data_IF_318018645435
#
_entry.id   IF_318018645435
#
_cell.length_a   1.000
_cell.length_b   1.000
_cell.length_c   1.000
_cell.angle_alpha   90.00
_cell.angle_beta   90.00
_cell.angle_gamma   90.00
#
_symmetry.space_group_name_H-M   'P 1'
#
loop_
_entity.id
_entity.type
_entity.pdbx_description
1 polymer ?
#
# COMPACT_ATOMS: atom_id res chain seq x y z
N UNK A 1 4.27 -5.41 -4.57
CA UNK A 1 5.08 -7.09 -4.85
C UNK A 1 5.75 -6.48 -6.12
N UNK A 2 7.25 -6.28 -5.91
CA UNK A 2 8.67 -5.81 -7.17
C UNK A 2 9.45 -7.69 -7.28
N UNK A 3 8.81 -7.65 -8.18
CA UNK A 3 9.71 -8.64 -9.23
C UNK A 3 9.82 -10.33 -8.22
N UNK A 4 9.09 -10.97 -8.51
CA UNK A 4 9.89 -12.38 -8.40
C UNK A 4 10.38 -12.43 -9.96
N UNK A 5 11.43 -13.21 -10.66
CA UNK A 5 11.97 -13.58 -11.90
C UNK A 5 11.54 -14.77 -12.11
N UNK A 6 10.74 -15.40 -12.65
CA UNK A 6 10.26 -17.14 -13.40
C UNK A 6 8.81 -16.98 -13.10
N UNK A 7 7.75 -16.64 -13.06
CA UNK A 7 6.86 -16.70 -13.21
C UNK A 7 5.93 -18.56 -11.92
N UNK A 8 7.46 -18.37 -10.54
CA UNK A 8 7.30 -19.33 -9.61
C UNK A 8 6.76 -18.95 -8.56
N UNK A 9 5.21 -19.04 -8.39
CA UNK A 9 4.92 -18.46 -7.58
C UNK A 9 4.90 -19.92 -6.10
N UNK A 10 5.34 -19.91 -5.21
CA UNK A 10 5.65 -21.02 -4.17
C UNK A 10 3.98 -20.58 -3.11
N UNK A 11 3.45 -21.88 -2.96
CA UNK A 11 2.67 -22.09 -2.53
C UNK A 11 2.31 -20.92 -1.19
N UNK A 12 3.53 -20.97 -0.25
CA UNK A 12 3.08 -20.10 0.89
C UNK A 12 4.20 -19.28 0.51
N UNK A 13 3.68 -17.76 0.35
CA UNK A 13 4.39 -16.84 -0.02
C UNK A 13 4.34 -16.13 1.51
N UNK A 14 5.62 -16.04 1.91
CA UNK A 14 6.23 -15.20 3.73
C UNK A 14 5.47 -13.92 3.42
N UNK A 15 5.34 -12.55 2.26
CA UNK A 15 4.99 -11.42 1.88
C UNK A 15 3.59 -11.38 2.32
N UNK A 16 3.03 -12.12 2.24
CA UNK A 16 1.33 -12.06 2.31
C UNK A 16 1.16 -12.43 3.95
N UNK A 17 1.45 -13.47 4.17
CA UNK A 17 1.86 -13.96 5.63
C UNK A 17 2.10 -12.86 6.64
N UNK A 18 3.49 -12.20 6.32
CA UNK A 18 4.04 -11.55 6.92
C UNK A 18 2.78 -10.37 6.77
N UNK A 19 2.30 -9.37 6.03
CA UNK A 19 1.16 -8.29 5.85
C UNK A 19 -0.03 -8.99 7.25
N UNK A 20 -0.41 -10.24 6.62
CA UNK A 20 -1.80 -10.37 7.67
C UNK A 20 -1.31 -10.47 9.05
N UNK A 21 -0.07 -10.67 9.65
CA UNK A 21 0.37 -10.88 11.19
C UNK A 21 0.25 -9.67 11.20
N UNK A 22 0.83 -8.30 10.74
CA UNK A 22 0.74 -6.97 10.86
C UNK A 22 -1.24 -6.25 10.33
N UNK A 23 -2.04 -7.11 10.41
CA UNK A 23 -3.45 -6.56 10.13
C UNK A 23 -3.72 -6.28 9.04
N UNK A 24 -2.79 -5.97 8.14
CA UNK A 24 -3.24 -5.86 6.76
C UNK A 24 -4.15 -6.85 5.96
N UNK A 25 -5.60 -6.72 6.11
CA UNK A 25 -6.71 -8.14 5.66
C UNK A 25 -6.70 -7.63 4.31
N UNK A 26 -6.53 -6.21 3.40
CA UNK A 26 -6.58 -5.72 1.96
C UNK A 26 -5.39 -4.72 1.43
N UNK A 27 -5.22 -5.12 0.45
CA UNK A 27 -4.49 -4.41 -0.15
C UNK A 27 -5.11 -3.52 -1.82
N UNK A 28 -4.11 -2.67 -2.24
CA UNK A 28 -4.06 -2.40 -3.78
C UNK A 28 -2.86 -2.59 -3.94
N UNK A 29 -2.20 -3.08 -5.15
CA UNK A 29 -1.20 -3.45 -5.70
C UNK A 29 -1.38 -2.26 -7.04
N UNK A 30 -0.76 -1.31 -7.09
CA UNK A 30 -1.17 -0.31 -8.58
C UNK A 30 0.60 -0.37 -9.28
N UNK A 31 1.03 -1.92 -8.83
CA UNK A 31 2.23 -2.03 -10.19
C UNK A 31 2.84 -3.30 -10.09
N UNK A 32 2.62 -4.69 -10.80
CA UNK A 32 2.48 -5.98 -9.94
C UNK A 32 2.78 -6.80 -11.51
N UNK A 33 3.22 -7.47 -11.75
CA UNK A 33 3.01 -8.30 -12.84
C UNK A 33 2.08 -9.27 -12.91
N UNK A 34 1.40 -8.49 -14.28
CA UNK A 34 -0.19 -9.10 -14.49
C UNK A 34 -0.32 -10.65 -14.16
N UNK A 35 0.29 -11.09 -14.28
CA UNK A 35 -0.30 -12.87 -14.48
C UNK A 35 0.37 -13.28 -12.80
N UNK A 36 1.53 -12.60 -12.23
CA UNK A 36 1.65 -13.06 -10.46
C UNK A 36 0.94 -12.49 -9.96
N UNK A 37 -0.06 -11.31 -9.83
CA UNK A 37 -0.46 -10.87 -8.98
C UNK A 37 -2.00 -11.49 -8.96
N UNK A 38 -2.10 -11.91 -10.31
CA UNK A 38 -4.23 -12.27 -10.41
C UNK A 38 -4.35 -13.62 -9.79
N UNK A 39 -3.32 -14.31 -10.24
CA UNK A 39 -2.51 -15.69 -10.27
C UNK A 39 -2.70 -15.81 -8.55
N UNK A 40 -2.02 -14.88 -7.86
CA UNK A 40 -1.61 -14.58 -6.47
C UNK A 40 -3.15 -14.49 -5.11
N UNK A 41 -3.91 -13.47 -6.07
CA UNK A 41 -4.97 -12.99 -6.03
C UNK A 41 -6.21 -13.98 -5.49
N UNK A 42 -6.26 -14.80 -6.64
CA UNK A 42 -7.35 -15.99 -6.79
C UNK A 42 -6.60 -17.35 -6.38
N UNK A 43 -5.44 -17.39 -5.51
CA UNK A 43 -5.16 -18.71 -4.66
C UNK A 43 -5.27 -17.96 -3.41
N UNK A 44 -5.15 -16.85 -2.88
CA UNK A 44 -5.97 -16.21 -1.66
C UNK A 44 -7.55 -16.01 -1.46
N UNK A 45 -7.96 -16.01 -2.75
CA UNK A 45 -9.66 -15.94 -2.35
C UNK A 45 -9.80 -17.47 -2.37
N UNK A 46 -9.36 -18.38 -3.16
CA UNK A 46 -9.91 -19.70 -3.21
C UNK A 46 -8.75 -20.44 -1.65
N UNK A 47 -8.10 -19.81 -1.07
CA UNK A 47 -7.78 -20.35 0.34
C UNK A 47 -6.36 -21.59 0.10
N UNK A 48 -6.12 -21.36 -1.10
CA UNK A 48 -4.67 -22.16 -1.61
C UNK A 48 -3.07 -21.68 -0.47
N UNK A 49 -3.30 -20.35 -0.40
CA UNK A 49 -2.70 -19.33 0.80
C UNK A 49 -3.20 -18.86 1.57
N UNK A 50 -2.45 -18.11 2.53
CA UNK A 50 -3.17 -16.70 3.37
C UNK A 50 -2.36 -15.17 2.75
N UNK A 51 -2.65 -14.72 3.24
CA UNK A 51 -2.28 -12.97 2.92
C UNK A 51 -3.36 -12.46 2.66
N UNK A 52 -3.11 -10.70 2.57
CA UNK A 52 -4.37 -9.52 1.93
C UNK A 52 -5.28 -10.37 1.15
N UNK A 53 -6.45 -9.66 0.93
CA UNK A 53 -6.68 -9.93 0.07
C UNK A 53 -6.39 -8.57 -0.82
N UNK A 54 -6.30 -8.70 -2.10
CA UNK A 54 -5.05 -8.15 -3.16
C UNK A 54 -6.32 -7.71 -4.50
N UNK A 55 -6.57 -6.19 -4.32
CA UNK A 55 -6.78 -5.58 -5.73
C UNK A 55 -5.66 -5.02 -6.29
N UNK A 56 -5.43 -5.29 -7.83
CA UNK A 56 -4.55 -4.81 -8.71
C UNK A 56 -4.56 -4.11 -10.19
N UNK A 57 -3.67 -3.21 -10.29
CA UNK A 57 -3.63 -2.73 -11.50
C UNK A 57 -3.29 -3.64 -12.83
N UNK A 58 -2.87 -4.93 -12.24
CA UNK A 58 -1.66 -5.27 -13.14
C UNK A 58 -0.44 -4.92 -13.40
N UNK A 59 0.01 -5.37 -14.72
CA UNK A 59 1.10 -4.54 -15.66
C UNK A 59 0.73 -2.62 -15.58
N UNK A 60 1.94 -2.12 -15.41
CA UNK A 60 1.08 -0.63 -15.52
C UNK A 60 1.07 -0.11 -17.24
N UNK A 61 0.23 1.00 -17.50
CA UNK A 61 0.36 1.39 -18.87
C UNK A 61 1.39 2.14 -18.83
N UNK A 62 2.77 2.17 -19.22
CA UNK A 62 3.88 2.66 -19.01
C UNK A 62 3.74 3.73 -20.25
N UNK A 63 4.11 5.00 -20.46
CA UNK A 63 4.21 6.20 -21.37
C UNK A 63 5.49 6.60 -21.56
N UNK A 64 6.17 6.50 -21.51
CA UNK A 64 7.88 7.33 -21.11
C UNK A 64 8.36 6.30 -22.05
N UNK A 65 9.74 6.47 -22.69
CA UNK A 65 10.60 6.02 -23.64
C UNK A 65 11.45 4.49 -23.44
N UNK A 66 10.96 3.79 -23.95
CA UNK A 66 11.50 2.42 -23.57
C UNK A 66 10.72 1.29 -24.00
N UNK A 67 11.25 0.15 -24.10
CA UNK A 67 10.51 -0.95 -24.94
C UNK A 67 9.55 -1.59 -23.52
N UNK A 68 8.34 -2.18 -24.24
CA UNK A 68 7.29 -2.16 -23.21
C UNK A 68 6.46 -1.24 -23.07
N UNK A 69 6.72 0.09 -23.68
CA UNK A 69 5.96 1.41 -23.26
C UNK A 69 4.22 1.07 -24.28
N UNK A 70 2.95 1.27 -23.23
CA UNK A 70 2.04 1.55 -23.73
C UNK A 70 1.99 2.23 -25.10
N UNK A 71 1.49 2.16 -26.10
CA UNK A 71 1.76 3.20 -26.89
C UNK A 71 0.24 3.42 -26.95
N UNK A 72 0.25 5.10 -27.35
CA UNK A 72 -1.59 5.52 -27.36
C UNK A 72 -1.32 7.16 -27.90
N UNK A 73 -1.74 7.04 -29.02
CA UNK A 73 -1.78 8.27 -29.97
C UNK A 73 -2.60 8.94 -30.08
N UNK A 74 -3.72 7.80 -30.03
CA UNK A 74 -5.93 8.07 -29.93
C UNK A 74 -6.22 7.41 -28.99
N UNK A 75 -7.35 8.06 -28.52
CA UNK A 75 -8.33 7.23 -27.93
C UNK A 75 -8.77 5.66 -27.89
N UNK A 76 -8.53 5.15 -29.07
CA UNK A 76 -8.76 4.35 -29.07
C UNK A 76 -7.70 3.20 -28.64
N UNK A 77 -6.23 3.71 -29.03
CA UNK A 77 -5.53 3.05 -28.25
C UNK A 77 -5.55 3.25 -26.70
N UNK A 78 -5.33 3.85 -26.09
CA UNK A 78 -6.57 3.73 -24.84
C UNK A 78 -7.22 3.24 -24.39
N UNK A 79 -8.63 2.88 -25.12
CA UNK A 79 -9.47 1.86 -25.08
C UNK A 79 -9.01 0.31 -25.24
N UNK A 80 -8.17 -0.24 -26.03
CA UNK A 80 -7.33 -1.34 -26.15
C UNK A 80 -7.03 -1.43 -25.04
N UNK A 81 -6.09 -0.70 -24.75
CA UNK A 81 -5.19 -0.84 -23.02
C UNK A 81 -6.07 -1.37 -22.25
N UNK A 82 -6.90 -0.05 -21.91
CA UNK A 82 -7.63 0.03 -20.89
C UNK A 82 -8.41 -1.86 -20.77
N UNK A 83 -9.51 -2.04 -21.74
CA UNK A 83 -10.30 -3.33 -22.22
C UNK A 83 -9.08 -4.12 -21.88
N UNK A 84 -8.07 -4.61 -22.41
CA UNK A 84 -7.39 -5.89 -22.07
C UNK A 84 -7.09 -5.59 -20.66
N UNK A 85 -7.24 -4.77 -19.87
CA UNK A 85 -6.54 -5.14 -18.50
C UNK A 85 -7.83 -5.03 -17.76
N UNK A 86 -8.91 -4.84 -18.15
CA UNK A 86 -10.06 -5.16 -17.62
C UNK A 86 -10.01 -6.81 -17.59
N UNK A 87 -10.26 -7.86 -19.40
CA UNK A 87 -10.12 -8.84 -19.68
C UNK A 87 -9.28 -9.68 -18.55
N UNK A 88 -8.06 -9.40 -18.30
CA UNK A 88 -7.63 -9.61 -16.98
C UNK A 88 -7.57 -9.84 -15.69
N UNK A 89 -8.62 -9.06 -15.47
CA UNK A 89 -9.45 -9.17 -13.98
C UNK A 89 -8.86 -7.56 -13.17
N UNK A 90 -8.20 -6.71 -13.79
CA UNK A 90 -8.14 -5.56 -13.14
C UNK A 90 -9.47 -4.54 -13.30
N UNK A 91 -9.44 -3.75 -11.93
CA UNK A 91 -10.80 -3.11 -11.84
C UNK A 91 -10.33 -1.73 -11.83
N UNK A 92 -9.13 -1.56 -12.14
CA UNK A 92 -8.19 -0.21 -11.66
C UNK A 92 -7.13 -0.17 -13.18
N UNK A 93 -6.47 0.80 -13.80
CA UNK A 93 -5.10 1.03 -14.73
C UNK A 93 -4.23 2.09 -13.70
N UNK A 94 -2.87 2.05 -13.88
CA UNK A 94 -1.65 2.52 -13.69
C UNK A 94 -1.76 3.37 -14.71
N UNK A 95 -1.91 5.20 -15.14
CA UNK A 95 -1.60 5.68 -15.93
C UNK A 95 0.25 6.16 -15.81
N UNK A 96 0.84 5.06 -16.08
CA UNK A 96 2.28 5.56 -15.73
C UNK A 96 3.12 6.29 -16.61
N UNK A 97 3.92 7.49 -16.17
CA UNK A 97 4.51 8.41 -16.82
C UNK A 97 3.94 8.56 -17.75
N UNK A 98 2.98 8.88 -18.57
CA UNK A 98 2.33 9.44 -20.02
C UNK A 98 2.93 11.27 -19.76
N UNK A 99 3.47 11.25 -21.53
CA UNK A 99 4.43 12.32 -21.36
C UNK A 99 3.39 13.53 -21.66
N UNK A 100 2.33 13.26 -22.59
CA UNK A 100 1.22 14.44 -22.66
C UNK A 100 0.18 14.16 -22.37
N UNK A 101 -0.34 15.09 -21.54
CA UNK A 101 -1.59 15.74 -20.92
C UNK A 101 -2.90 14.49 -21.92
N UNK A 102 -2.90 14.94 -23.35
CA UNK A 102 -4.43 14.28 -23.42
C UNK A 102 -4.08 12.70 -23.38
N UNK A 103 -3.13 12.04 -23.41
CA UNK A 103 -2.82 10.78 -23.23
C UNK A 103 -3.21 10.01 -21.94
N UNK A 104 -3.50 11.15 -21.09
CA UNK A 104 -3.63 10.59 -19.91
C UNK A 104 -5.18 11.10 -19.70
N UNK A 105 -6.17 12.13 -20.36
CA UNK A 105 -7.20 12.21 -20.42
C UNK A 105 -8.24 10.86 -21.18
N UNK A 106 -7.30 10.56 -22.00
CA UNK A 106 -7.95 9.52 -22.87
C UNK A 106 -7.75 8.27 -22.66
N UNK A 107 -7.29 7.83 -21.16
CA UNK A 107 -7.00 6.75 -20.46
C UNK A 107 -7.81 6.96 -19.17
N UNK A 108 -8.31 8.04 -18.94
CA UNK A 108 -9.00 8.40 -18.16
C UNK A 108 -10.45 7.98 -19.01
N UNK A 109 -11.03 9.22 -19.89
CA UNK A 109 -12.19 8.34 -20.99
C UNK A 109 -12.20 7.27 -20.98
N UNK A 110 -11.19 6.15 -21.66
CA UNK A 110 -11.66 5.02 -21.78
C UNK A 110 -11.92 4.30 -20.51
N UNK A 111 -11.10 4.05 -19.18
CA UNK A 111 -11.33 3.33 -18.08
C UNK A 111 -12.58 4.05 -17.43
N UNK A 112 -13.46 4.97 -18.39
CA UNK A 112 -14.60 5.46 -17.34
C UNK A 112 -15.55 5.00 -18.33
N UNK A 113 -15.42 5.18 -19.55
CA UNK A 113 -16.30 3.62 -20.36
C UNK A 113 -16.65 2.57 -19.91
N UNK A 114 -15.52 2.22 -20.10
CA UNK A 114 -14.99 0.30 -18.90
C UNK A 114 -15.48 0.51 -17.20
N UNK A 115 -15.82 1.90 -16.53
CA UNK A 115 -16.18 1.90 -15.71
C UNK A 115 -14.85 1.22 -14.23
N UNK A 116 -14.22 1.77 -15.27
CA UNK A 116 -12.66 1.21 -13.88
C UNK A 116 -11.98 2.62 -13.27
N UNK A 117 -11.16 2.22 -12.23
CA UNK A 117 -10.30 3.28 -11.83
C UNK A 117 -9.30 3.38 -12.47
N UNK A 118 -8.49 4.83 -12.21
CA UNK A 118 -7.17 5.42 -12.76
C UNK A 118 -6.76 6.12 -11.93
N UNK A 119 -5.61 5.04 -11.42
CA UNK A 119 -3.91 5.62 -10.62
C UNK A 119 -3.17 6.29 -11.16
N UNK A 120 -2.20 6.94 -11.26
CA UNK A 120 -1.11 7.86 -11.88
C UNK A 120 0.11 7.33 -11.24
N UNK A 121 1.18 7.48 -12.12
CA UNK A 121 2.50 7.29 -11.18
C UNK A 121 2.61 9.60 -10.62
N UNK A 122 2.30 9.05 -9.31
CA UNK A 122 2.68 10.72 -8.84
C UNK A 122 4.03 11.02 -8.15
N UNK A 123 4.29 11.70 -8.02
CA UNK A 123 5.67 12.81 -7.34
C UNK A 123 6.38 12.99 -8.91
N UNK A 124 7.59 13.92 -8.53
CA UNK A 124 8.46 14.69 -9.31
C UNK A 124 8.27 16.21 -9.73
N UNK A 125 6.88 16.85 -10.28
CA UNK A 125 6.62 18.26 -10.70
C UNK A 125 5.20 18.66 -9.81
N UNK A 126 4.75 19.36 -9.26
CA UNK A 126 3.38 19.64 -8.64
C UNK A 126 2.26 19.86 -10.08
N UNK A 127 2.61 20.73 -10.78
CA UNK A 127 2.35 21.19 -12.26
C UNK A 127 1.26 19.62 -12.58
N UNK A 128 2.31 18.40 -13.02
CA UNK A 128 1.53 17.49 -13.26
C UNK A 128 0.92 16.84 -12.31
N UNK A 129 0.97 16.53 -10.91
CA UNK A 129 0.07 16.20 -10.10
C UNK A 129 -0.86 16.94 -9.95
N UNK A 130 -1.14 17.80 -9.73
CA UNK A 130 -2.36 19.14 -10.05
C UNK A 130 -3.17 18.86 -11.71
N UNK A 131 -2.53 18.56 -12.56
CA UNK A 131 -3.01 18.43 -13.84
C UNK A 131 -3.75 17.08 -13.46
N UNK A 132 -3.07 15.75 -13.00
CA UNK A 132 -4.00 14.99 -12.63
C UNK A 132 -5.03 14.79 -12.26
N UNK A 133 -4.98 15.40 -11.08
CA UNK A 133 -6.22 15.63 -10.55
C UNK A 133 -7.38 16.81 -11.06
N UNK A 134 -7.17 17.27 -11.95
CA UNK A 134 -8.14 17.93 -13.00
C UNK A 134 -8.50 17.30 -13.89
N UNK A 135 -7.45 16.26 -14.25
CA UNK A 135 -8.19 15.50 -15.38
C UNK A 135 -8.78 14.14 -14.80
N UNK A 136 -8.88 14.37 -13.46
CA UNK A 136 -10.34 13.48 -12.88
C UNK A 136 -9.45 11.87 -12.41
N UNK A 137 -7.96 11.36 -12.28
CA UNK A 137 -7.35 10.60 -11.60
C UNK A 137 -8.01 9.82 -10.18
N UNK A 138 -8.22 9.02 -9.88
CA UNK A 138 -8.75 8.50 -8.58
C UNK A 138 -7.63 8.84 -7.51
N UNK A 139 -6.70 8.48 -7.58
CA UNK A 139 -5.48 8.94 -6.39
C UNK A 139 -4.31 9.78 -7.05
N UNK A 140 -3.72 10.30 -6.32
CA UNK A 140 -2.16 10.67 -6.79
C UNK A 140 -1.05 10.01 -5.74
N UNK A 141 -0.98 9.11 -6.96
CA UNK A 141 0.66 8.56 -5.81
C UNK A 141 1.52 8.78 -5.36
N UNK A 142 2.43 8.60 -4.58
CA UNK A 142 3.37 9.39 -3.43
C UNK A 142 3.43 10.49 -3.34
N UNK A 143 3.89 11.31 -2.09
CA UNK A 143 3.84 12.48 -2.39
C UNK A 143 4.22 13.50 -3.00
N UNK A 144 3.40 14.80 -3.05
CA UNK A 144 3.64 15.88 -3.83
C UNK A 144 5.19 16.29 -3.54
N UNK A 145 5.76 16.75 -4.52
CA UNK A 145 7.36 17.35 -4.53
C UNK A 145 7.22 18.67 -3.79
N UNK A 146 6.24 19.10 -3.51
CA UNK A 146 6.28 20.26 -2.45
C UNK A 146 6.29 20.51 -0.91
N UNK A 147 6.59 20.95 -0.29
CA UNK A 147 6.13 21.51 1.47
C UNK A 147 6.38 22.92 1.51
N UNK A 148 5.78 23.34 2.30
CA UNK A 148 3.91 23.00 2.62
C UNK A 148 3.23 23.40 1.36
N UNK A 149 2.25 22.53 1.17
CA UNK A 149 1.17 22.25 -0.21
C UNK A 149 0.77 24.08 0.70
N UNK A 150 -0.24 24.85 -0.28
CA UNK A 150 -0.79 25.96 -0.35
C UNK A 150 -2.74 25.64 0.10
N UNK A 151 -3.36 26.28 0.12
CA UNK A 151 -4.44 25.93 0.82
C UNK A 151 -5.60 25.93 -0.48
N UNK A 152 -4.93 26.46 -1.74
CA UNK A 152 -5.31 26.52 -2.84
C UNK A 152 -5.18 24.59 -3.39
N UNK A 153 -3.93 24.11 -3.26
CA UNK A 153 -3.92 22.60 -3.38
C UNK A 153 -4.48 22.03 -2.37
N UNK A 154 -4.62 22.14 -1.31
CA UNK A 154 -5.81 21.34 -0.53
C UNK A 154 -7.21 21.28 -0.72
N UNK A 155 -7.49 22.24 -1.34
CA UNK A 155 -8.59 22.96 -1.30
C UNK A 155 -9.01 22.03 -2.77
N UNK A 156 -8.56 21.64 -3.48
CA UNK A 156 -8.67 21.25 -5.14
C UNK A 156 -8.88 19.56 -4.48
N UNK A 157 -7.67 19.10 -4.02
CA UNK A 157 -8.13 17.52 -3.61
C UNK A 157 -9.27 17.55 -3.18
N UNK A 158 -9.93 18.08 -2.16
CA UNK A 158 -11.17 18.53 -1.02
C UNK A 158 -12.22 18.51 -2.51
N UNK A 159 -12.06 19.32 -3.36
CA UNK A 159 -12.82 19.35 -4.33
C UNK A 159 -13.20 18.31 -5.50
N UNK A 160 -12.21 17.61 -5.62
CA UNK A 160 -12.06 17.33 -7.11
C UNK A 160 -12.49 15.73 -6.53
N UNK A 161 -12.36 14.90 -5.51
CA UNK A 161 -12.78 13.30 -4.81
C UNK A 161 -11.36 12.73 -5.62
N UNK A 162 -10.19 13.07 -5.83
CA UNK A 162 -9.05 12.50 -5.64
C UNK A 162 -8.52 12.36 -4.34
N UNK A 163 -8.00 10.93 -4.19
CA UNK A 163 -7.07 11.22 -3.25
C UNK A 163 -5.85 11.16 -3.04
N UNK A 164 -5.06 11.73 -2.21
CA UNK A 164 -3.30 11.33 -2.00
C UNK A 164 -3.38 9.89 -1.13
N UNK A 165 -2.22 9.16 -2.22
CA UNK A 165 -1.65 7.79 -1.31
C UNK A 165 0.42 8.65 -1.07
N UNK A 166 0.02 9.19 0.03
CA UNK A 166 1.65 9.36 0.21
C UNK A 166 2.99 9.25 0.32
N UNK A 167 2.79 7.69 0.27
CA UNK A 167 3.97 7.09 0.52
C UNK A 167 5.19 7.54 1.55
N UNK A 168 5.06 8.02 2.25
CA UNK A 168 5.82 9.06 3.45
C UNK A 168 7.23 8.05 3.33
N UNK A 169 7.46 6.38 3.63
CA UNK A 169 8.31 5.93 3.43
C UNK A 169 9.16 6.21 2.16
N UNK A 170 8.66 6.41 1.51
CA UNK A 170 9.42 6.93 0.22
C UNK A 170 9.52 7.78 -0.21
N UNK A 171 8.49 8.98 0.65
CA UNK A 171 8.53 10.28 0.57
C UNK A 171 9.97 11.12 -0.85
N UNK A 172 9.74 11.43 -1.63
CA UNK A 172 10.65 12.80 -2.27
C UNK A 172 10.88 14.15 -1.84
N UNK A 173 11.58 14.73 -2.07
CA UNK A 173 11.85 16.49 -1.70
C UNK A 173 12.58 16.44 -0.71
N UNK A 174 12.93 15.23 0.09
CA UNK A 174 14.27 15.50 0.98
C UNK A 174 14.27 13.98 1.53
N UNK A 175 14.66 13.78 2.74
CA UNK A 175 14.69 12.49 3.26
C UNK A 175 13.36 11.74 3.97
N UNK A 176 13.61 10.07 3.27
CA UNK A 176 12.45 9.81 3.51
C UNK A 176 11.91 8.87 5.03
N UNK A 177 10.91 8.75 5.39
CA UNK A 177 10.55 7.94 6.66
C UNK A 177 11.09 6.61 6.82
N UNK A 178 11.36 6.32 6.23
CA UNK A 178 11.88 4.64 5.96
C UNK A 178 13.27 4.53 6.89
N UNK A 179 14.38 5.86 6.47
CA UNK A 179 15.72 6.23 7.05
C UNK A 179 14.82 6.52 8.29
N UNK A 180 14.04 7.14 8.78
CA UNK A 180 13.57 8.16 9.64
C UNK A 180 13.26 6.58 11.34
N UNK A 181 12.70 5.43 10.49
CA UNK A 181 12.31 4.58 11.02
C UNK A 181 13.24 3.31 11.59
N UNK A 182 14.57 3.21 10.71
CA UNK A 182 15.78 2.32 10.54
C UNK A 182 16.47 3.37 11.67
N UNK A 183 16.15 4.57 12.13
CA UNK A 183 17.28 4.99 12.59
C UNK A 183 16.95 5.32 14.42
N UNK A 184 15.71 4.88 14.37
CA UNK A 184 14.93 5.11 15.61
C UNK A 184 14.34 3.92 16.18
N UNK A 185 14.06 2.61 15.29
CA UNK A 185 14.05 1.37 16.08
C UNK A 185 14.84 0.14 15.72
N UNK A 186 15.07 -0.79 16.54
CA UNK A 186 15.97 -2.52 16.47
C UNK A 186 15.31 -3.08 15.48
N UNK A 187 15.51 -3.01 14.62
CA UNK A 187 14.06 -3.87 13.47
C UNK A 187 14.68 -4.92 13.37
N UNK A 188 15.74 -4.80 13.50
CA UNK A 188 16.63 -6.35 13.65
C UNK A 188 16.31 -7.10 14.36
N UNK A 189 15.75 -6.79 15.54
CA UNK A 189 15.49 -7.58 16.89
C UNK A 189 14.00 -7.68 16.79
N UNK A 190 13.47 -7.70 16.28
CA UNK A 190 11.62 -7.33 15.92
C UNK A 190 11.13 -9.06 16.10
N UNK A 191 11.09 -9.81 16.60
CA UNK A 191 10.98 -11.49 16.91
C UNK A 191 9.77 -11.67 16.18
N UNK A 192 8.80 -10.87 15.79
CA UNK A 192 7.11 -10.98 15.17
C UNK A 192 7.69 -10.88 13.91
N UNK A 193 8.33 -9.85 13.37
CA UNK A 193 8.96 -9.91 12.24
C UNK A 193 9.83 -11.17 11.59
N UNK A 194 10.79 -11.53 12.70
CA UNK A 194 11.56 -12.43 12.10
C UNK A 194 10.74 -13.94 12.29
N UNK A 195 9.86 -14.38 12.65
CA UNK A 195 8.88 -15.54 12.12
C UNK A 195 9.08 -15.30 10.86
N UNK A 196 8.23 -14.42 10.26
CA UNK A 196 7.44 -14.34 8.77
C UNK A 196 8.84 -13.24 7.96
N UNK A 197 9.68 -13.08 8.40
CA UNK A 197 10.52 -11.98 7.33
C UNK A 197 12.43 -12.56 7.13
N UNK A 198 12.66 -13.21 6.27
CA UNK A 198 14.00 -13.97 5.88
C UNK A 198 14.73 -12.86 6.34
N UNK A 199 15.70 -13.60 7.96
CA UNK A 199 16.75 -12.36 8.21
C UNK A 199 17.75 -12.16 7.45
N UNK A 200 18.33 -12.21 6.54
CA UNK A 200 19.19 -12.12 5.46
C UNK A 200 18.72 -10.69 5.19
N UNK A 201 17.73 -10.76 4.61
CA UNK A 201 17.15 -9.42 4.19
C UNK A 201 16.87 -8.30 5.00
N UNK A 202 16.41 -9.01 6.10
CA UNK A 202 16.14 -7.89 7.40
C UNK A 202 17.19 -7.34 7.21
N UNK A 203 18.12 -8.02 8.00
CA UNK A 203 19.31 -7.57 8.73
C UNK A 203 20.44 -6.61 7.67
N UNK A 204 20.39 -7.30 5.86
CA UNK A 204 20.86 -6.17 5.40
C UNK A 204 20.46 -4.46 5.06
N UNK A 205 19.18 -4.69 5.52
CA UNK A 205 18.44 -3.51 5.26
C UNK A 205 18.39 -2.43 6.83
N UNK A 206 18.19 -3.31 7.96
CA UNK A 206 17.67 -2.61 9.12
C UNK A 206 19.09 -2.43 9.72
N UNK A 207 20.23 -3.29 9.74
CA UNK A 207 21.17 -3.23 10.83
C UNK A 207 22.52 -2.00 9.84
N UNK A 208 22.18 -2.27 8.48
CA UNK A 208 23.46 -1.46 7.87
C UNK A 208 22.69 -0.24 7.74
N UNK A 209 22.41 0.56 8.45
CA UNK A 209 21.83 2.09 8.36
C UNK A 209 22.45 2.90 6.59
N UNK A 210 21.67 2.80 5.61
CA UNK A 210 22.57 3.63 4.44
C UNK A 210 22.84 5.37 4.57
N UNK A 211 21.97 5.53 5.41
CA UNK A 211 21.66 7.12 5.57
C UNK A 211 21.73 7.20 7.58
N UNK A 212 21.75 7.65 7.92
CA UNK A 212 21.75 8.67 9.40
C UNK A 212 21.58 10.18 9.13
N UNK A 213 20.56 11.28 9.79
CA UNK A 213 20.83 12.76 9.75
C UNK A 213 20.53 12.66 10.90
N UNK A 214 20.34 14.18 11.53
CA UNK A 214 20.12 15.14 12.54
C UNK A 214 18.75 14.87 12.53
N UNK A 215 17.86 15.43 13.99
CA UNK A 215 16.96 15.24 13.79
C UNK A 215 16.65 17.20 13.66
N UNK A 216 14.85 16.83 12.82
CA UNK A 216 14.80 17.48 12.14
C UNK A 216 14.72 17.94 10.71
N UNK A 217 15.52 17.20 10.33
CA UNK A 217 15.49 16.86 8.43
C UNK A 217 14.85 16.39 8.18
N UNK A 218 13.84 15.62 8.69
CA UNK A 218 13.02 14.50 8.01
C UNK A 218 11.98 14.71 7.26
N UNK A 219 12.22 14.85 6.00
CA UNK A 219 10.81 15.88 5.21
C UNK A 219 9.98 14.76 5.28
N UNK A 220 9.53 13.79 5.17
CA UNK A 220 8.27 13.16 5.82
C UNK A 220 7.41 13.13 6.29
N UNK A 221 7.62 14.30 7.61
CA UNK A 221 7.16 14.91 8.34
C UNK A 221 6.44 16.08 8.11
N UNK A 222 7.10 17.11 7.10
CA UNK A 222 6.19 18.05 6.57
C UNK A 222 5.66 17.93 4.85
N UNK A 223 6.06 16.56 4.50
CA UNK A 223 4.45 15.96 3.47
C UNK A 223 3.43 15.53 4.40
N UNK A 224 3.23 14.86 5.50
CA UNK A 224 2.49 14.32 6.12
C UNK A 224 1.34 15.50 6.84
N UNK A 225 2.35 16.23 7.14
CA UNK A 225 1.59 18.09 7.36
C UNK A 225 0.43 18.53 6.26
N UNK A 226 1.30 18.31 5.16
CA UNK A 226 0.62 18.87 3.95
C UNK A 226 -0.83 17.58 3.82
N UNK A 227 -0.60 16.49 4.02
CA UNK A 227 -2.12 15.29 4.06
C UNK A 227 -2.66 15.66 5.31
N UNK A 228 -2.39 16.45 6.54
CA UNK A 228 -3.18 17.04 7.44
C UNK A 228 -4.45 18.00 6.73
N UNK A 229 -3.77 18.85 5.71
CA UNK A 229 -4.21 20.18 5.17
C UNK A 229 -5.10 19.37 4.59
N UNK A 230 -5.08 18.33 3.14
CA UNK A 230 -5.65 17.66 2.29
C UNK A 230 -7.12 17.06 3.47
N UNK A 231 -6.83 16.74 4.20
CA UNK A 231 -7.72 16.23 4.93
C UNK A 231 -8.71 17.36 5.70
N UNK A 232 -8.19 18.47 6.57
CA UNK A 232 -8.76 19.89 7.08
C UNK A 232 -9.50 20.54 5.77
N UNK A 233 -9.04 20.19 4.43
CA UNK A 233 -9.97 20.66 3.39
C UNK A 233 -11.12 19.68 2.48
N UNK A 234 -11.54 18.83 3.06
CA UNK A 234 -12.59 17.85 3.26
C UNK A 234 -11.81 16.62 1.74
N UNK A 235 -10.75 16.50 1.70
CA UNK A 235 -10.19 15.65 0.95
C UNK A 235 -9.69 13.95 1.58
N UNK A 236 -9.45 13.41 0.98
CA UNK A 236 -8.87 12.19 1.50
C UNK A 236 -7.39 11.76 1.34
N UNK A 237 -7.04 11.18 2.19
CA UNK A 237 -5.76 10.55 2.48
C UNK A 237 -5.90 9.08 2.73
N UNK A 238 -4.95 8.38 2.04
CA UNK A 238 -5.45 6.66 1.66
C UNK A 238 -3.79 6.10 2.40
N UNK A 239 -3.70 4.92 3.00
CA UNK A 239 -2.18 4.35 3.76
C UNK A 239 -1.50 3.60 2.20
N UNK A 240 -0.18 4.08 2.29
CA UNK A 240 0.23 3.15 0.58
C UNK A 240 1.71 3.31 1.88
N UNK A 241 2.39 1.77 1.74
CA UNK A 241 3.72 1.82 2.49
C UNK A 241 4.55 1.42 1.08
N UNK A 242 3.98 1.28 0.07
CA UNK A 242 5.06 1.21 -1.26
C UNK A 242 6.10 0.06 -1.26
N UNK A 243 5.67 -0.75 -0.12
CA UNK A 243 6.68 -2.39 -0.17
C UNK A 243 7.73 -2.01 0.28
N UNK A 244 8.33 -1.12 1.14
CA UNK A 244 9.49 -1.02 1.51
C UNK A 244 9.74 -2.35 2.65
N UNK A 245 9.00 -2.71 3.42
CA UNK A 245 8.94 -3.35 4.83
C UNK A 245 8.30 -4.04 4.86
N UNK A 246 7.41 -5.67 4.35
CA UNK A 246 6.52 -6.07 4.87
C UNK A 246 6.47 -6.38 6.48
N UNK A 247 4.65 -6.56 6.31
CA UNK A 247 3.99 -6.59 7.73
C UNK A 247 4.05 -4.87 8.31
N UNK A 248 5.57 -4.65 8.99
CA UNK A 248 5.35 -3.08 10.26
C UNK A 248 6.05 -2.26 9.28
N UNK A 249 5.99 -2.12 7.41
CA UNK A 249 6.13 -1.33 6.96
C UNK A 249 4.32 -0.27 6.61
N UNK A 250 3.11 -0.78 7.20
CA UNK A 250 2.29 -0.78 6.92
C UNK A 250 2.05 0.38 8.01
N UNK A 251 2.54 0.12 9.13
CA UNK A 251 2.31 0.76 10.71
C UNK A 251 3.14 1.57 10.68
N UNK A 252 4.02 1.52 10.00
CA UNK A 252 5.64 3.30 9.50
C UNK A 252 4.83 3.82 8.99
N UNK A 253 3.99 3.89 7.97
CA UNK A 253 3.65 4.85 7.20
C UNK A 253 2.26 5.27 8.27
N UNK A 254 1.67 4.32 8.91
CA UNK A 254 0.49 5.10 9.45
C UNK A 254 0.89 5.87 10.71
N UNK A 255 2.39 5.46 11.23
CA UNK A 255 2.65 6.26 12.31
C UNK A 255 3.68 7.57 11.85
N UNK A 256 4.03 7.64 10.40
CA UNK A 256 4.24 8.77 10.34
C UNK A 256 3.33 9.99 9.20
N UNK A 257 2.08 9.44 9.25
CA UNK A 257 0.98 10.13 9.09
C UNK A 257 0.53 11.18 10.36
N UNK A 258 1.18 10.78 11.40
CA UNK A 258 0.62 11.08 12.92
C UNK A 258 1.91 12.48 13.15
N UNK A 259 2.62 11.91 12.88
CA UNK A 259 3.78 13.01 12.80
C UNK A 259 4.01 14.24 12.44
N UNK A 260 3.00 14.44 11.15
CA UNK A 260 2.59 15.01 10.44
C UNK A 260 1.46 16.34 11.36
N UNK A 261 0.90 15.58 12.23
CA UNK A 261 -0.20 16.28 13.07
C UNK A 261 -1.68 15.73 12.59
N UNK A 262 -1.66 14.99 11.97
CA UNK A 262 -3.11 13.78 11.76
C UNK A 262 -3.14 13.19 13.15
N UNK A 263 -4.48 13.67 13.50
CA UNK A 263 -4.97 12.65 14.91
C UNK A 263 -5.30 11.13 14.51
N UNK A 264 -4.83 10.24 15.53
CA UNK A 264 -4.72 8.88 15.53
C UNK A 264 -6.14 8.40 14.77
N UNK A 265 -6.94 8.89 15.22
CA UNK A 265 -8.68 8.47 14.79
C UNK A 265 -8.32 8.81 13.20
N UNK A 266 -7.89 9.91 12.86
CA UNK A 266 -7.85 10.26 11.36
C UNK A 266 -6.80 9.33 10.86
N UNK A 267 -5.89 9.32 10.96
CA UNK A 267 -4.81 8.09 10.75
C UNK A 267 -5.12 6.91 10.35
N UNK A 268 -6.01 6.38 11.56
CA UNK A 268 -7.16 4.91 11.42
C UNK A 268 -7.84 5.16 9.83
N UNK A 269 -8.35 6.04 10.01
CA UNK A 269 -9.54 6.04 8.67
C UNK A 269 -8.69 6.27 7.59
N UNK A 270 -7.27 6.48 7.48
CA UNK A 270 -6.60 6.80 6.12
C UNK A 270 -6.20 5.15 5.95
N UNK A 271 -5.97 4.16 7.18
CA UNK A 271 -5.44 3.09 7.16
C UNK A 271 -6.73 1.74 6.47
N UNK A 272 -7.86 2.92 6.28
CA UNK A 272 -9.36 1.50 6.43
C UNK A 272 -10.22 2.02 5.94
N UNK A 273 -10.98 2.80 6.10
CA UNK A 273 -12.03 3.69 5.58
C UNK A 273 -12.04 4.43 4.40
N UNK A 274 -10.73 5.69 4.18
CA UNK A 274 -10.49 6.32 3.02
C UNK A 274 -10.09 5.31 2.26
N UNK A 275 -9.10 4.33 2.17
CA UNK A 275 -8.62 3.28 1.10
C UNK A 275 -9.96 2.78 0.51
N UNK A 276 -10.90 2.09 1.42
CA UNK A 276 -12.22 1.23 0.94
C UNK A 276 -12.73 2.41 -0.08
N UNK A 277 -13.49 3.25 -0.17
CA UNK A 277 -13.98 4.48 -0.27
C UNK A 277 -13.59 5.05 -1.62
N UNK A 278 -11.70 5.60 -1.55
CA UNK A 278 -10.78 5.49 -3.05
C UNK A 278 -11.81 4.73 -4.17
N UNK A 279 -11.74 3.68 -3.44
CA UNK A 279 -11.63 2.74 -4.21
C UNK A 279 -12.65 1.48 -4.86
N UNK A 280 -14.14 2.48 -4.27
CA UNK A 280 -15.53 2.01 -4.40
C UNK A 280 -16.16 0.93 -3.64
N UNK A 281 -15.23 0.19 -2.50
CA UNK A 281 -15.27 -0.75 -1.77
C UNK A 281 -15.39 -0.62 -0.36
N UNK A 282 -15.84 0.62 0.03
CA UNK A 282 -16.49 0.77 1.60
C UNK A 282 -17.81 0.37 1.28
N UNK A 283 -19.04 -0.30 0.68
CA UNK A 283 -19.84 -0.83 0.61
C UNK A 283 -19.33 -2.51 0.84
N UNK A 284 -18.88 -2.87 0.93
CA UNK A 284 -17.90 -3.92 1.59
C UNK A 284 -16.65 -4.64 2.20
N UNK A 285 -16.09 -3.56 2.47
CA UNK A 285 -15.19 -3.47 3.54
C UNK A 285 -14.41 -1.67 4.37
N UNK A 286 -13.82 -2.11 4.90
CA UNK A 286 -12.87 -0.72 5.84
C UNK A 286 -13.81 -0.21 6.52
N UNK A 287 -14.74 -0.90 7.39
CA UNK A 287 -15.61 -0.18 8.61
C UNK A 287 -16.59 -1.28 9.21
N UNK A 288 -16.53 -1.53 10.52
CA UNK A 288 -17.23 -2.43 11.39
C UNK A 288 -18.75 -2.46 10.60
N UNK A 289 -19.25 -3.04 9.90
CA UNK A 289 -20.87 -2.53 9.78
C UNK A 289 -21.25 -3.63 9.37
N UNK A 290 -22.84 -4.36 9.86
CA UNK A 290 -23.01 -5.56 9.14
C UNK A 290 -23.32 -5.54 7.82
N UNK A 291 -23.20 -6.95 7.36
CA UNK A 291 -22.96 -7.19 5.41
C UNK A 291 -21.97 -6.60 5.45
N UNK A 292 -20.79 -5.98 5.73
CA UNK A 292 -19.63 -6.21 5.24
C UNK A 292 -18.42 -7.56 5.76
N UNK A 293 -17.19 -7.25 4.92
CA UNK A 293 -16.33 -8.45 4.85
C UNK A 293 -16.06 -8.74 6.15
N UNK A 294 -16.10 -9.73 6.89
CA UNK A 294 -15.67 -10.09 8.27
C UNK A 294 -14.11 -9.77 8.22
N UNK A 295 -13.53 -8.84 7.92
CA UNK A 295 -11.72 -8.68 8.22
C UNK A 295 -11.80 -7.48 9.49
N UNK A 296 -11.08 -7.91 10.57
CA UNK A 296 -10.89 -7.01 11.67
C UNK A 296 -9.91 -7.57 12.58
N UNK A 297 -9.49 -6.28 13.17
CA UNK A 297 -8.08 -6.75 13.81
C UNK A 297 -8.33 -6.70 15.19
N UNK A 298 -8.07 -7.07 16.42
CA UNK A 298 -8.31 -6.55 17.87
C UNK A 298 -6.97 -6.53 18.37
N UNK A 299 -6.77 -5.24 19.33
CA UNK A 299 -5.60 -4.85 19.70
C UNK A 299 -5.56 -4.69 21.01
N UNK A 300 -4.69 -5.28 22.21
CA UNK A 300 -3.75 -5.22 23.68
C UNK A 300 -4.67 -3.78 23.99
N UNK A 301 -3.70 -3.24 23.18
CA UNK A 301 -3.64 -1.78 23.94
C UNK A 301 -4.32 -0.74 22.72
N UNK A 302 -5.14 0.61 23.15
CA UNK A 302 -6.15 1.49 22.87
C UNK A 302 -4.88 2.54 21.31
N UNK A 303 -5.02 2.31 20.47
CA UNK A 303 -4.17 3.23 19.10
C UNK A 303 -4.80 4.72 19.20
N UNK A 304 -5.88 5.35 20.06
CA UNK A 304 -6.22 6.19 20.20
C UNK A 304 -5.29 7.19 21.06
N UNK A 305 -4.76 6.46 22.22
CA UNK A 305 -3.61 7.29 23.00
C UNK A 305 -2.42 7.04 22.41
N UNK A 306 -1.91 5.88 21.66
CA UNK A 306 -0.60 6.42 21.25
C UNK A 306 -0.68 5.78 19.46
N UNK A 307 -0.59 6.12 18.64
CA UNK A 307 -0.55 5.65 17.54
C UNK A 307 0.01 4.01 17.31
N UNK A 308 1.40 3.93 17.78
CA UNK A 308 2.49 2.48 17.99
C UNK A 308 1.72 1.40 18.71
N UNK A 309 0.31 1.44 19.46
CA UNK A 309 -0.37 0.61 19.85
C UNK A 309 -1.01 -0.03 18.95
N UNK A 310 -1.26 0.29 17.46
CA UNK A 310 -1.83 -0.38 16.30
C UNK A 310 -0.63 -1.40 16.13
N UNK A 311 0.37 -1.76 16.49
CA UNK A 311 0.81 -2.90 16.62
C UNK A 311 1.06 -4.00 17.31
N UNK A 312 0.36 -3.88 18.30
CA UNK A 312 -0.49 -4.76 19.62
C UNK A 312 -1.11 -5.44 19.80
N UNK A 313 -1.37 -6.31 17.96
CA UNK A 313 -2.11 -6.94 17.83
C UNK A 313 -2.52 -8.78 18.21
N UNK A 314 -3.32 -8.84 18.99
CA UNK A 314 -3.88 -9.69 19.28
C UNK A 314 -4.07 -11.01 18.29
N UNK A 315 -5.64 -10.36 17.59
CA UNK A 315 -5.67 -11.48 16.63
C UNK A 315 -6.54 -11.01 15.27
N UNK A 316 -6.17 -11.51 14.48
CA UNK A 316 -6.35 -10.98 12.92
C UNK A 316 -6.94 -11.91 12.31
N UNK A 317 -8.66 -11.14 12.17
CA UNK A 317 -9.59 -11.52 11.14
C UNK A 317 -9.96 -11.45 10.21
N UNK A 318 -9.80 -12.45 9.00
CA UNK A 318 -9.57 -12.29 7.55
C UNK A 318 -10.70 -13.12 7.24
N UNK A 319 -11.97 -12.60 6.20
CA UNK A 319 -12.87 -13.04 5.70
C UNK A 319 -13.42 -14.28 7.06
N UNK A 320 -13.55 -14.31 8.25
CA UNK A 320 -14.19 -14.34 9.19
C UNK A 320 -13.55 -15.77 9.59
N UNK A 321 -12.31 -16.16 9.31
CA UNK A 321 -11.04 -17.31 9.89
C UNK A 321 -10.37 -16.52 10.72
N UNK A 322 -9.97 -16.89 12.17
CA UNK A 322 -9.21 -15.69 13.09
C UNK A 322 -8.43 -16.93 13.25
N UNK A 323 -7.24 -15.97 13.00
CA UNK A 323 -5.69 -15.76 13.31
C UNK A 323 -4.91 -15.43 15.02
N UNK A 324 -4.21 -16.13 15.27
CA UNK A 324 -3.34 -15.76 16.22
C UNK A 324 -2.25 -14.49 15.68
N UNK A 325 -2.46 -13.36 16.07
CA UNK A 325 -1.42 -12.60 15.35
C UNK A 325 -0.06 -12.49 15.25
N UNK A 326 0.48 -13.42 16.25
CA UNK A 326 1.78 -13.19 16.58
C UNK A 326 2.60 -14.71 15.52
N UNK A 327 1.69 -15.15 15.70
CA UNK A 327 2.19 -17.00 15.27
C UNK A 327 1.45 -17.11 13.74
N UNK A 328 0.47 -16.65 13.51
CA UNK A 328 -0.23 -16.85 12.15
C UNK A 328 -1.18 -18.11 12.11
N UNK A 329 -0.92 -18.73 13.76
CA UNK A 329 -2.13 -19.88 13.32
C UNK A 329 -3.33 -19.31 13.44
N UNK A 330 -4.19 -20.35 12.67
CA UNK A 330 -5.66 -20.44 12.85
C UNK A 330 -6.06 -20.62 13.80
N UNK A 331 -7.04 -20.64 14.94
CA UNK A 331 -7.58 -20.48 15.84
C UNK A 331 -8.79 -21.05 15.34
N UNK A 332 -9.68 -20.50 14.32
CA UNK A 332 -11.42 -20.61 13.96
C UNK A 332 -11.67 -20.27 12.83
N UNK A 333 -12.27 -21.55 11.60
CA UNK A 333 -13.16 -22.06 12.44
C UNK A 333 -12.67 -23.42 12.20
N UNK A 334 -10.66 -23.63 11.88
CA UNK A 334 -10.25 -25.01 11.61
C UNK A 334 -9.00 -24.20 12.77
N UNK A 335 -8.73 -25.61 13.72
CA UNK A 335 -7.15 -25.06 14.57
C UNK A 335 -6.59 -25.33 13.37
N UNK A 336 -5.67 -24.32 12.98
CA UNK A 336 -4.31 -24.99 12.20
C UNK A 336 -2.90 -24.35 12.52
N UNK A 337 -1.44 -24.43 12.58
CA UNK A 337 -0.21 -24.14 12.67
C UNK A 337 0.06 -23.27 11.34
N UNK A 338 0.58 -22.38 11.21
CA UNK A 338 1.09 -21.60 10.53
C UNK A 338 2.19 -22.43 9.46
N UNK A 339 1.59 -22.44 8.18
CA UNK A 339 3.13 -22.96 7.24
C UNK A 339 3.80 -22.68 7.53
N UNK A 340 5.21 -23.49 7.14
CA UNK A 340 6.79 -22.88 7.47
C UNK A 340 7.12 -22.14 5.70
N UNK A 341 7.90 -21.22 5.55
CA UNK A 341 8.12 -20.69 4.71
C UNK A 341 9.24 -21.25 4.06
N UNK A 342 10.10 -21.14 2.93
CA UNK A 342 10.99 -21.84 2.32
C UNK A 342 12.20 -21.73 2.90
N UNK A 343 12.29 -19.84 3.40
CA UNK A 343 13.77 -19.72 4.21
C UNK A 343 13.35 -20.49 5.75
N UNK A 344 12.82 -21.13 6.07
CA UNK A 344 12.70 -21.47 7.23
C UNK A 344 13.28 -23.37 7.10
N UNK A 345 12.77 -23.95 6.21
CA UNK A 345 12.99 -24.99 6.07
C UNK A 345 14.08 -25.27 5.09
N UNK A 346 14.79 -24.26 4.08
CA UNK A 346 15.61 -24.64 3.97
C UNK A 346 16.82 -23.42 4.35
N UNK A 347 16.75 -22.82 5.07
CA UNK A 347 17.69 -21.53 5.58
C UNK A 347 18.60 -22.10 6.82
N UNK A 348 19.24 -21.24 7.57
CA UNK A 348 19.70 -21.39 8.43
C UNK A 348 19.42 -21.95 9.38
N UNK A 349 19.04 -23.02 10.82
CA UNK A 349 18.16 -22.52 12.14
C UNK A 349 18.42 -20.98 12.49
N UNK A 350 16.81 -21.03 13.25
CA UNK A 350 16.80 -19.48 14.17
C UNK A 350 18.16 -19.27 15.03
N UNK A 351 18.27 -18.48 15.66
CA UNK A 351 19.32 -18.66 16.97
C UNK A 351 18.47 -18.78 17.78
N UNK A 352 17.65 -18.67 18.24
CA UNK A 352 16.83 -19.63 19.46
C UNK A 352 16.52 -21.15 19.38
N UNK A 353 16.95 -21.80 18.29
CA UNK A 353 17.11 -23.00 17.64
C UNK A 353 18.26 -23.52 17.88
N UNK A 354 19.29 -22.08 18.11
CA UNK A 354 21.03 -22.82 18.50
C UNK A 354 21.14 -22.92 20.05
#
# INVERSE_FOLDING_TARGET
>A
FHYDSMDILPQNQWEGWCNLAYGVTTTHDPSASTYEVFTLSEMIETGVTKGPRTYSTGFILYGAGGAGRSVIEDLDDARQHVRRMKREGAFSVKSYMQPRRDQRQWVITAAREESMLVVPEGGGQLETNLSMVLDGHTTIEHALPVTPIGDDVARLFGASGTSETPTLLVAYGGISGENWFYQHYEVWQNEKLLRFYPRPRLDARSIRRPLMTIDGDWHHMAVAAGCARILAAGGKVTLGAHGQLQGLGAHWELWGLTQGGISNLEALRCATWNGAWTFGLDHELGSLEVGKLADVIVMEKNPLEKIENTNTLEYVVKNGEVFDADTMDQLWPVRRPCPKFGFQVWGPPLPSER
#
